data_IF_661854491079
#
_entry.id   IF_661854491079
#
_cell.length_a   1.000
_cell.length_b   1.000
_cell.length_c   1.000
_cell.angle_alpha   90.00
_cell.angle_beta   90.00
_cell.angle_gamma   90.00
#
_symmetry.space_group_name_H-M   'P 1'
#
loop_
_entity.id
_entity.type
_entity.pdbx_description
1 polymer ?
#
# COMPACT_ATOMS: atom_id res chain seq x y z
N UNK A 1 -26.56 2.03 2.59
CA UNK A 1 -25.82 2.35 3.60
C UNK A 1 -24.92 1.05 4.01
N UNK A 2 -23.40 0.76 3.84
CA UNK A 2 -22.86 -0.12 3.58
C UNK A 2 -21.75 0.06 5.32
N UNK A 3 -22.09 -0.88 6.10
CA UNK A 3 -21.19 -0.92 7.49
C UNK A 3 -19.80 -0.97 7.18
N UNK A 4 -18.83 -0.28 7.37
CA UNK A 4 -17.49 -1.25 7.69
C UNK A 4 -17.12 -0.92 9.26
N UNK A 5 -16.67 -2.29 9.75
CA UNK A 5 -16.45 -2.52 11.10
C UNK A 5 -14.87 -2.24 11.11
N UNK A 6 -14.02 -1.29 10.93
CA UNK A 6 -12.84 -1.03 11.24
C UNK A 6 -12.35 0.33 12.14
N UNK A 7 -12.86 0.48 13.13
CA UNK A 7 -13.17 1.96 14.27
C UNK A 7 -11.26 1.60 14.64
N UNK A 8 -10.25 2.33 13.76
CA UNK A 8 -8.46 2.65 13.75
C UNK A 8 -8.59 2.93 15.69
N UNK A 9 -8.52 1.88 15.99
CA UNK A 9 -7.00 2.23 17.32
C UNK A 9 -5.62 2.66 16.82
N UNK A 10 -5.46 3.86 17.36
CA UNK A 10 -4.03 3.89 17.49
C UNK A 10 -3.26 2.94 18.46
N UNK A 11 -2.68 1.45 18.14
CA UNK A 11 -2.34 0.44 18.76
C UNK A 11 -0.33 1.52 18.66
N UNK A 12 -0.29 1.32 19.70
CA UNK A 12 1.26 0.85 20.38
C UNK A 12 1.74 0.35 20.09
N UNK A 13 3.56 0.07 19.71
CA UNK A 13 3.89 -0.86 18.99
C UNK A 13 5.19 -1.34 19.51
N UNK A 14 5.14 -0.89 20.78
CA UNK A 14 5.81 -1.77 21.59
C UNK A 14 6.31 -3.06 21.87
N UNK A 15 7.31 -3.93 21.44
CA UNK A 15 8.23 -5.15 21.28
C UNK A 15 7.19 -6.16 21.26
N UNK A 16 7.13 -6.79 19.79
CA UNK A 16 7.16 -8.20 19.76
C UNK A 16 7.86 -8.70 18.57
N UNK A 17 9.27 -9.75 18.86
CA UNK A 17 9.69 -10.23 17.31
C UNK A 17 8.90 -10.99 16.35
N UNK A 18 7.57 -11.60 17.12
CA UNK A 18 6.72 -12.66 16.43
C UNK A 18 5.40 -12.93 15.82
N UNK A 19 5.21 -11.73 16.25
CA UNK A 19 3.81 -10.39 16.02
C UNK A 19 3.96 -9.97 14.13
N UNK A 20 5.16 -9.87 13.65
CA UNK A 20 5.12 -9.65 12.37
C UNK A 20 4.53 -10.77 11.43
N UNK A 21 3.93 -11.73 11.63
CA UNK A 21 2.95 -12.22 10.93
C UNK A 21 1.66 -11.67 10.73
N UNK A 22 1.70 -11.37 9.23
CA UNK A 22 0.85 -11.26 8.24
C UNK A 22 -0.30 -9.13 8.77
N UNK A 23 0.40 -8.36 8.87
CA UNK A 23 0.00 -7.21 8.63
C UNK A 23 0.11 -6.88 7.26
N UNK A 24 -1.06 -7.02 6.38
CA UNK A 24 -1.01 -7.58 5.14
C UNK A 24 -0.47 -5.99 3.90
N UNK A 25 0.73 -6.08 3.82
CA UNK A 25 1.63 -4.94 3.45
C UNK A 25 0.54 -4.26 2.69
N UNK A 26 -0.43 -4.58 2.09
CA UNK A 26 -0.93 -3.77 0.94
C UNK A 26 -2.28 -2.81 1.74
N UNK A 27 -2.67 -3.35 2.68
CA UNK A 27 -3.52 -2.58 3.88
C UNK A 27 -2.62 -1.48 4.14
N UNK A 28 -1.57 -1.31 4.98
CA UNK A 28 -0.71 -0.75 5.28
C UNK A 28 -0.60 0.65 4.02
N UNK A 29 -0.51 -0.15 2.51
CA UNK A 29 0.38 0.80 1.64
C UNK A 29 -0.75 1.57 1.35
N UNK A 30 -1.99 1.09 1.48
CA UNK A 30 -3.28 1.64 1.21
C UNK A 30 -3.67 2.85 2.46
N UNK A 31 -3.74 2.19 4.03
CA UNK A 31 -3.55 2.96 4.72
C UNK A 31 -3.05 4.34 4.96
N UNK A 32 -1.44 4.04 4.41
CA UNK A 32 -0.26 4.97 3.84
C UNK A 32 -0.83 6.02 3.39
N UNK A 33 -1.01 5.79 2.02
CA UNK A 33 -1.92 6.69 1.24
C UNK A 33 -2.96 7.29 1.63
N UNK A 34 -4.03 6.71 2.31
CA UNK A 34 -4.95 7.10 2.73
C UNK A 34 -5.04 8.25 3.77
N UNK A 35 -4.01 8.21 4.55
CA UNK A 35 -3.46 9.30 5.61
C UNK A 35 -3.25 10.37 4.77
N UNK A 36 -2.50 10.93 3.26
CA UNK A 36 -2.20 11.92 2.36
C UNK A 36 -2.65 11.71 1.62
N UNK A 37 -4.55 12.04 1.62
CA UNK A 37 -5.47 12.06 0.76
C UNK A 37 -4.85 12.94 -0.15
N UNK A 38 -4.63 14.18 0.07
CA UNK A 38 -4.83 15.47 0.09
C UNK A 38 -3.92 16.06 0.09
N UNK A 39 -2.37 15.54 0.13
CA UNK A 39 -0.97 15.93 0.33
C UNK A 39 -0.18 14.87 -0.44
N UNK A 40 -0.28 14.65 -1.98
CA UNK A 40 0.51 13.32 -2.94
C UNK A 40 1.90 13.83 -2.64
N UNK A 41 2.54 14.62 -2.62
CA UNK A 41 3.43 14.75 -2.30
C UNK A 41 4.33 14.20 -0.78
N UNK A 42 4.06 14.40 0.15
CA UNK A 42 3.97 13.54 1.32
C UNK A 42 3.74 12.06 1.23
N UNK A 43 2.57 12.17 0.81
CA UNK A 43 2.28 10.38 0.62
C UNK A 43 3.20 9.65 -0.57
N UNK A 44 3.79 9.95 -1.35
CA UNK A 44 4.88 9.71 -2.33
C UNK A 44 6.04 9.26 -1.37
N UNK A 45 6.40 10.05 -0.63
CA UNK A 45 7.33 10.13 -0.09
C UNK A 45 7.51 9.40 1.15
N UNK A 46 6.44 8.95 1.31
CA UNK A 46 6.00 7.83 2.47
C UNK A 46 5.69 6.32 2.02
N UNK A 47 5.13 6.21 0.69
CA UNK A 47 5.19 4.77 0.00
C UNK A 47 6.67 4.90 -0.31
N UNK A 48 7.32 5.44 -0.56
CA UNK A 48 8.84 5.49 -1.13
C UNK A 48 9.86 4.51 0.61
N UNK A 49 9.56 5.58 1.84
CA UNK A 49 10.22 4.96 2.73
C UNK A 49 9.41 3.18 2.89
N UNK A 50 7.83 3.24 2.87
CA UNK A 50 7.73 1.77 2.71
C UNK A 50 7.82 0.75 1.87
N UNK A 51 8.51 1.12 0.42
CA UNK A 51 8.98 0.09 0.11
C UNK A 51 10.19 -0.34 0.27
N UNK A 52 11.05 0.99 0.62
CA UNK A 52 12.40 0.26 1.41
C UNK A 52 11.89 -0.99 2.71
N UNK A 53 10.86 -0.81 3.47
CA UNK A 53 10.86 -1.84 4.81
C UNK A 53 10.42 -2.76 4.09
N UNK A 54 9.73 -3.75 2.95
CA UNK A 54 9.02 -4.41 2.12
C UNK A 54 9.80 -4.97 1.31
N UNK A 55 10.97 -4.58 0.73
CA UNK A 55 12.27 -4.64 -0.20
C UNK A 55 13.26 -5.59 0.67
N UNK A 56 13.22 -4.92 2.07
CA UNK A 56 13.93 -5.86 3.21
C UNK A 56 13.33 -7.13 3.41
N UNK A 57 12.21 -6.88 3.67
CA UNK A 57 11.26 -7.93 4.23
C UNK A 57 11.66 -9.29 3.06
N UNK A 58 11.36 -8.58 1.74
CA UNK A 58 11.51 -9.96 0.67
C UNK A 58 12.81 -10.35 0.66
N UNK A 59 13.58 -10.11 0.47
CA UNK A 59 15.19 -9.91 0.84
C UNK A 59 15.57 -11.02 1.71
N UNK A 60 14.55 -11.08 3.17
CA UNK A 60 14.56 -12.18 4.16
C UNK A 60 13.55 -13.15 3.78
N UNK A 61 13.22 -13.25 2.93
CA UNK A 61 11.92 -14.55 2.62
C UNK A 61 11.25 -14.31 3.94
N UNK A 62 10.45 -12.78 4.45
CA UNK A 62 9.45 -12.72 4.93
C UNK A 62 8.27 -12.75 4.10
N UNK A 63 8.38 -12.00 3.18
CA UNK A 63 7.48 -11.42 2.38
C UNK A 63 7.75 -12.58 0.79
N UNK A 64 5.87 -13.34 0.33
CA UNK A 64 6.22 -13.81 -0.65
C UNK A 64 6.22 -12.71 -2.00
N UNK A 65 7.09 -13.72 -2.91
CA UNK A 65 7.10 -12.95 -4.37
C UNK A 65 5.93 -12.40 -4.81
N UNK A 66 5.03 -13.03 -4.88
CA UNK A 66 3.46 -12.72 -5.47
C UNK A 66 2.69 -11.39 -4.54
N UNK A 67 3.54 -11.44 -3.66
CA UNK A 67 2.43 -10.34 -2.75
C UNK A 67 3.70 -9.22 -2.76
N UNK A 68 4.96 -8.96 -2.94
CA UNK A 68 6.02 -8.56 -3.77
C UNK A 68 6.10 -7.26 -4.76
N UNK A 69 5.47 -8.69 -6.10
CA UNK A 69 4.99 -8.00 -7.54
C UNK A 69 3.96 -7.31 -7.37
N UNK A 70 3.36 -7.75 -6.63
CA UNK A 70 1.55 -6.82 -6.32
C UNK A 70 1.83 -5.55 -5.66
N UNK A 71 2.73 -5.45 -4.70
CA UNK A 71 2.90 -3.95 -4.55
C UNK A 71 3.74 -3.23 -5.22
N UNK A 72 4.93 -3.58 -5.51
CA UNK A 72 5.67 -2.47 -6.51
C UNK A 72 5.13 -2.36 -8.19
N UNK A 73 4.01 -3.08 -8.27
CA UNK A 73 3.06 -2.39 -9.29
C UNK A 73 2.29 -1.90 -9.44
N UNK A 74 1.84 -1.36 -7.82
CA UNK A 74 0.70 -0.47 -7.63
C UNK A 74 1.87 1.05 -6.90
N UNK A 75 2.68 0.79 -6.22
CA UNK A 75 4.02 1.53 -6.13
C UNK A 75 4.24 2.50 -6.94
N UNK A 76 4.46 1.77 -8.20
CA UNK A 76 4.75 2.60 -9.38
C UNK A 76 3.91 3.16 -10.27
N UNK A 77 2.80 3.23 -10.51
CA UNK A 77 1.25 3.82 -10.61
C UNK A 77 1.16 4.85 -9.49
N UNK A 78 1.07 4.80 -8.18
CA UNK A 78 1.31 5.76 -6.82
C UNK A 78 2.48 6.81 -7.26
N UNK A 79 3.39 6.37 -7.84
CA UNK A 79 4.83 7.27 -7.80
C UNK A 79 4.20 7.94 -9.11
N UNK A 80 4.35 7.81 -10.29
CA UNK A 80 4.04 8.38 -11.26
C UNK A 80 2.84 9.02 -11.54
N UNK A 81 1.86 9.25 -10.70
CA UNK A 81 0.36 10.20 -11.04
C UNK A 81 0.22 11.47 -11.07
N UNK A 82 -0.43 11.96 -10.98
CA UNK A 82 -0.43 13.10 -10.65
C UNK A 82 -1.39 13.38 -9.26
N UNK A 83 -1.66 14.79 -9.01
CA UNK A 83 -2.58 14.75 -7.73
C UNK A 83 -4.17 14.37 -8.11
N UNK A 84 -4.69 14.85 -9.08
CA UNK A 84 -6.11 13.92 -9.96
C UNK A 84 -6.05 12.34 -10.02
N UNK A 85 -5.18 12.24 -10.05
CA UNK A 85 -4.89 10.02 -10.56
C UNK A 85 -4.80 9.45 -9.05
N UNK A 86 -3.57 10.86 -8.21
CA UNK A 86 -3.61 9.97 -7.20
C UNK A 86 -5.25 9.56 -5.92
N UNK A 87 -6.08 10.77 -6.40
CA UNK A 87 -7.24 10.52 -5.38
C UNK A 87 -8.08 9.17 -6.41
N UNK A 88 -7.81 9.29 -7.88
CA UNK A 88 -8.94 8.44 -7.88
C UNK A 88 -8.46 6.80 -7.94
N UNK A 89 -7.01 6.50 -7.56
CA UNK A 89 -6.61 5.59 -7.45
C UNK A 89 -6.21 5.28 -6.43
N UNK A 90 -6.97 6.21 -5.06
CA UNK A 90 -7.34 5.98 -3.75
C UNK A 90 -8.72 5.47 -3.30
N UNK A 91 -9.67 6.31 -4.27
CA UNK A 91 -10.93 5.87 -4.17
C UNK A 91 -11.27 4.32 -5.46
N UNK A 92 -10.28 3.70 -6.02
CA UNK A 92 -10.23 2.37 -6.95
C UNK A 92 -10.10 1.08 -5.78
N UNK A 93 -11.67 0.59 -5.89
CA UNK A 93 -11.63 -0.53 -5.16
C UNK A 93 -10.56 -1.87 -5.57
N UNK A 94 -10.90 -1.65 -6.90
CA UNK A 94 -9.78 -2.63 -7.84
C UNK A 94 -8.73 -2.62 -7.85
N UNK A 95 -8.31 -1.50 -7.87
CA UNK A 95 -6.75 -1.12 -7.33
C UNK A 95 -6.36 -2.04 -6.14
N UNK A 96 -6.70 -1.70 -5.03
CA UNK A 96 -6.83 -2.19 -3.94
C UNK A 96 -7.11 -3.81 -3.39
N UNK A 97 -7.47 -4.50 -4.54
CA UNK A 97 -7.92 -5.96 -4.29
C UNK A 97 -7.02 -7.02 -4.71
N UNK A 98 -6.63 -7.97 -4.14
CA UNK A 98 -5.85 -9.03 -4.56
C UNK A 98 -6.18 -9.40 -6.22
N UNK A 99 -4.28 -9.42 -6.46
CA UNK A 99 -5.10 -9.92 -8.40
C UNK A 99 -4.88 -8.84 -9.18
N UNK A 100 -4.90 -7.57 -8.81
CA UNK A 100 -4.98 -6.70 -9.51
C UNK A 100 -3.67 -6.14 -10.74
N UNK A 101 -3.44 -5.98 -11.83
CA UNK A 101 -2.92 -5.56 -12.60
C UNK A 101 -3.08 -4.38 -13.60
N UNK A 102 -1.64 -3.40 -13.33
CA UNK A 102 -2.06 -2.46 -14.19
C UNK A 102 -2.81 -2.89 -15.76
N UNK A 103 -4.42 -1.94 -15.95
CA UNK A 103 -4.15 -1.81 -17.10
C UNK A 103 -3.36 -1.93 -18.54
N UNK A 104 -2.61 -2.48 -19.08
CA UNK A 104 -1.93 -2.62 -20.09
C UNK A 104 -2.07 -1.51 -21.20
N UNK A 105 -1.92 -0.56 -20.84
CA UNK A 105 -1.98 0.48 -22.35
C UNK A 105 -0.77 0.08 -23.38
N UNK A 106 -1.71 -0.62 -24.06
CA UNK A 106 -1.57 -1.10 -25.45
C UNK A 106 -2.12 0.13 -25.90
N UNK A 107 -1.76 1.41 -26.20
CA UNK A 107 -1.49 1.82 -27.64
C UNK A 107 -1.39 3.64 -27.71
#
# INVERSE_FOLDING_TARGET
MGWWPFTRKRVDLSNDPQIKGTRTWLLDLQALCETHYDDRISGVRAVEALQEEWHQAHKMLELPDLLFEGLEKRTQELLICDDEKWILLLNDEAFWQPGWRPSNKHD
#
